data_IF_488799970544
#
_entry.id   IF_488799970544
#
_cell.length_a   1.000
_cell.length_b   1.000
_cell.length_c   1.000
_cell.angle_alpha   90.00
_cell.angle_beta   90.00
_cell.angle_gamma   90.00
#
_symmetry.space_group_name_H-M   'P 1'
#
loop_
_entity.id
_entity.type
_entity.pdbx_description
1 polymer ?
#
# COMPACT_ATOMS: atom_id res chain seq x y z
N UNK A 1 10.61 46.78 -27.07
CA UNK A 1 11.00 47.18 -25.93
C UNK A 1 10.24 46.62 -24.97
N UNK A 2 9.83 45.81 -23.85
CA UNK A 2 9.46 45.89 -22.89
C UNK A 2 7.64 45.40 -23.09
N UNK A 3 7.42 43.75 -23.12
CA UNK A 3 6.90 43.15 -22.34
C UNK A 3 7.12 42.06 -21.64
N UNK A 4 7.99 42.16 -20.88
CA UNK A 4 8.42 40.90 -19.85
C UNK A 4 7.13 41.21 -18.99
N UNK A 5 5.85 39.78 -19.06
CA UNK A 5 5.10 39.93 -18.81
C UNK A 5 5.91 39.11 -16.88
N UNK A 6 5.71 39.85 -16.30
CA UNK A 6 5.61 38.75 -14.91
C UNK A 6 4.87 37.84 -14.78
N UNK A 7 5.36 36.61 -15.32
CA UNK A 7 4.72 35.52 -14.80
C UNK A 7 4.37 35.56 -13.02
N UNK A 8 3.33 36.29 -12.83
CA UNK A 8 3.19 36.14 -11.13
C UNK A 8 3.37 34.44 -10.79
N UNK A 9 4.03 33.97 -10.39
CA UNK A 9 4.54 32.48 -9.84
C UNK A 9 3.20 32.70 -8.89
N UNK A 10 2.02 31.90 -9.19
CA UNK A 10 1.20 31.89 -8.53
C UNK A 10 0.94 30.27 -8.06
N UNK A 11 1.76 30.04 -6.83
CA UNK A 11 2.22 28.91 -5.96
C UNK A 11 0.90 27.79 -6.44
N UNK A 12 1.22 26.61 -7.66
CA UNK A 12 0.37 25.69 -7.84
C UNK A 12 -0.70 25.11 -6.36
N UNK A 13 -1.79 25.15 -6.45
CA UNK A 13 -2.67 24.64 -5.66
C UNK A 13 -3.04 22.91 -5.53
N UNK A 14 -3.26 22.12 -4.90
CA UNK A 14 -3.45 21.36 -5.27
C UNK A 14 -4.35 19.97 -4.06
N UNK A 15 -5.85 19.75 -3.70
CA UNK A 15 -6.72 19.22 -3.02
C UNK A 15 -6.46 17.72 -2.99
N UNK A 16 -5.91 16.80 -2.00
CA UNK A 16 -6.00 15.70 -1.97
C UNK A 16 -6.70 15.28 -1.27
N UNK A 17 -8.04 14.36 -1.43
CA UNK A 17 -9.11 13.41 -0.69
C UNK A 17 -8.50 12.14 -0.46
N UNK A 18 -8.30 12.01 0.94
CA UNK A 18 -8.18 11.05 1.38
C UNK A 18 -8.66 10.73 2.66
N UNK A 19 -9.02 9.39 3.02
CA UNK A 19 -9.39 8.62 4.34
C UNK A 19 -8.74 8.51 4.80
N UNK A 20 -7.36 8.02 5.06
CA UNK A 20 -6.01 7.47 5.88
C UNK A 20 -4.79 8.51 5.45
N UNK A 21 -4.66 8.94 6.34
CA UNK A 21 -4.14 10.17 6.77
C UNK A 21 -3.41 9.93 8.01
N UNK A 22 -1.61 10.47 8.47
CA UNK A 22 -1.43 10.34 9.71
C UNK A 22 -2.32 10.93 10.57
N UNK A 23 -2.22 10.14 12.22
CA UNK A 23 -1.47 9.55 12.74
C UNK A 23 -2.18 7.23 12.26
N UNK A 24 -3.00 7.60 11.05
CA UNK A 24 -2.96 6.22 10.70
C UNK A 24 -1.63 5.39 10.11
N UNK A 25 -1.61 4.48 10.45
CA UNK A 25 -0.76 3.89 9.88
C UNK A 25 -0.41 2.77 8.62
N UNK A 26 0.58 2.56 8.24
CA UNK A 26 0.39 0.95 7.30
C UNK A 26 0.94 1.87 5.70
N UNK A 27 0.72 0.84 4.82
CA UNK A 27 1.32 1.44 3.37
C UNK A 27 0.55 2.49 2.36
N UNK A 28 -1.15 2.39 3.11
CA UNK A 28 -1.91 2.86 2.19
C UNK A 28 -1.95 4.47 2.52
N UNK A 29 -1.58 4.89 3.88
CA UNK A 29 -1.39 5.96 4.01
C UNK A 29 0.34 7.31 3.74
N UNK A 30 1.25 6.36 3.38
CA UNK A 30 2.88 6.75 3.21
C UNK A 30 2.58 7.11 1.64
N UNK A 31 1.44 6.48 0.66
CA UNK A 31 2.01 7.18 -0.73
C UNK A 31 1.91 8.25 -0.28
N UNK A 32 0.52 8.80 -0.42
CA UNK A 32 -0.12 10.25 -0.24
C UNK A 32 0.74 11.72 0.51
N UNK A 33 1.02 10.54 1.88
CA UNK A 33 1.82 11.56 2.89
C UNK A 33 3.31 12.25 1.85
N UNK A 34 3.73 11.16 1.68
CA UNK A 34 5.20 11.54 1.03
C UNK A 34 5.13 12.23 -0.75
N UNK A 35 4.06 11.69 -1.18
CA UNK A 35 3.79 12.75 -2.50
C UNK A 35 3.08 14.63 -2.05
N UNK A 36 2.57 14.35 -0.64
CA UNK A 36 2.15 15.55 -0.03
C UNK A 36 3.37 16.41 0.21
N UNK A 37 4.22 15.75 0.65
CA UNK A 37 5.55 16.51 1.57
C UNK A 37 6.70 16.46 0.34
N UNK A 38 6.81 15.70 -0.67
CA UNK A 38 7.76 16.24 -1.79
C UNK A 38 6.89 17.20 -2.59
N UNK A 39 5.74 17.21 -3.21
CA UNK A 39 4.43 18.55 -3.33
C UNK A 39 4.93 19.55 -3.44
N UNK A 40 5.15 19.75 -1.63
CA UNK A 40 5.24 20.90 -1.04
C UNK A 40 6.80 21.24 -1.56
N UNK A 41 8.15 20.46 -1.13
CA UNK A 41 9.33 20.72 -1.43
C UNK A 41 9.20 21.18 -2.87
N UNK A 42 8.56 20.94 -3.80
CA UNK A 42 8.99 21.02 -5.22
C UNK A 42 8.33 22.26 -5.45
N UNK A 43 7.73 23.06 -4.73
CA UNK A 43 7.14 24.46 -4.75
C UNK A 43 5.62 24.40 -5.22
N UNK A 44 4.72 23.48 -4.80
CA UNK A 44 3.18 22.95 -4.96
C UNK A 44 2.56 23.38 -3.34
N UNK A 45 1.48 23.64 -3.33
CA UNK A 45 0.82 23.57 -1.75
C UNK A 45 -0.37 22.68 -1.82
N UNK A 46 -0.05 21.39 -0.89
CA UNK A 46 -0.55 20.55 -0.95
C UNK A 46 -1.93 20.57 0.26
N UNK A 47 -3.06 20.57 0.02
CA UNK A 47 -4.17 20.84 0.95
C UNK A 47 -4.63 19.24 1.23
N UNK A 48 -4.90 18.81 2.36
CA UNK A 48 -5.36 17.58 2.88
C UNK A 48 -7.27 17.50 3.24
N UNK A 49 -7.55 16.67 2.58
CA UNK A 49 -9.25 16.47 3.57
C UNK A 49 -8.70 15.00 4.04
N UNK A 50 -9.04 14.90 4.97
CA UNK A 50 -9.30 13.76 5.87
C UNK A 50 -10.18 13.80 6.93
N UNK A 51 -10.33 12.12 7.25
CA UNK A 51 -11.65 11.77 8.59
C UNK A 51 -10.40 12.37 9.50
N UNK A 52 -11.26 12.82 10.97
CA UNK A 52 -10.81 13.26 12.23
C UNK A 52 -10.48 11.20 12.46
N UNK A 53 -9.38 11.31 13.42
CA UNK A 53 -8.77 10.48 14.03
C UNK A 53 -9.59 9.62 14.88
N UNK A 54 -10.28 10.43 15.83
CA UNK A 54 -11.52 10.01 16.91
C UNK A 54 -12.60 9.49 15.77
N UNK A 55 -12.92 9.56 15.11
CA UNK A 55 -13.96 9.23 14.56
C UNK A 55 -13.56 7.96 13.36
N UNK A 56 -12.23 8.25 12.86
CA UNK A 56 -11.86 6.90 12.23
C UNK A 56 -11.78 5.37 12.94
N UNK A 57 -12.02 4.60 11.80
CA UNK A 57 -11.48 2.99 12.07
C UNK A 57 -10.51 2.52 11.73
N UNK A 58 -9.32 3.38 12.12
CA UNK A 58 -8.28 3.10 12.10
C UNK A 58 -7.51 1.72 12.49
N UNK A 59 -7.28 0.75 11.58
CA UNK A 59 -6.60 -1.00 11.82
C UNK A 59 -5.28 -0.47 12.78
N UNK A 60 -4.52 0.84 12.40
CA UNK A 60 -2.93 0.49 13.16
C UNK A 60 -2.99 1.95 13.14
N UNK A 61 -2.11 2.74 14.11
CA UNK A 61 -1.98 3.86 14.60
C UNK A 61 -0.04 4.21 14.54
N UNK A 62 0.32 4.85 13.88
CA UNK A 62 1.62 5.17 13.70
C UNK A 62 1.96 6.87 13.88
N UNK A 63 1.96 7.05 14.93
CA UNK A 63 1.94 8.09 15.11
C UNK A 63 3.82 9.18 14.94
N UNK A 64 4.75 8.51 14.64
CA UNK A 64 5.87 9.07 14.53
C UNK A 64 5.64 9.87 12.67
N UNK A 65 4.93 9.17 11.88
CA UNK A 65 4.58 9.95 10.48
C UNK A 65 4.01 11.52 10.35
N UNK A 66 3.19 11.69 11.78
CA UNK A 66 2.74 13.16 12.12
C UNK A 66 3.91 14.29 11.46
N UNK A 67 5.12 13.93 12.51
CA UNK A 67 6.64 14.19 12.27
C UNK A 67 6.77 15.20 10.72
N UNK A 68 6.44 14.14 9.56
CA UNK A 68 6.13 14.32 8.41
C UNK A 68 6.11 15.10 7.61
N UNK A 69 4.79 15.39 8.27
CA UNK A 69 3.59 16.35 7.22
C UNK A 69 2.95 17.28 8.62
N UNK A 70 3.97 17.72 8.94
CA UNK A 70 3.36 18.59 10.13
C UNK A 70 3.17 20.20 9.70
N UNK A 71 3.61 20.68 8.71
CA UNK A 71 3.53 21.71 8.29
C UNK A 71 2.50 21.48 6.62
N UNK A 72 1.98 20.49 6.59
CA UNK A 72 1.36 20.53 5.07
C UNK A 72 -0.40 20.84 5.97
N UNK A 73 -1.33 21.53 5.16
CA UNK A 73 -2.64 22.19 5.48
C UNK A 73 -3.68 20.48 5.36
N UNK A 74 -4.01 20.32 6.61
CA UNK A 74 -5.00 18.95 6.98
C UNK A 74 -6.67 19.57 7.41
N UNK A 75 -7.38 19.61 6.77
CA UNK A 75 -8.83 19.60 7.40
C UNK A 75 -9.16 18.01 7.20
N UNK A 76 -9.34 17.76 8.96
CA UNK A 76 -10.10 16.91 9.50
C UNK A 76 -11.65 17.24 9.44
N UNK A 77 -12.51 15.90 9.16
CA UNK A 77 -13.79 16.03 9.17
C UNK A 77 -14.34 14.57 9.54
N UNK A 78 -15.34 15.05 10.30
CA UNK A 78 -16.77 13.86 10.77
C UNK A 78 -16.91 12.97 9.71
N UNK A 79 -17.31 12.02 10.09
CA UNK A 79 -17.46 10.72 9.56
C UNK A 79 -18.98 10.44 10.45
N UNK A 80 -19.60 9.46 9.28
CA UNK A 80 -21.03 8.77 10.06
C UNK A 80 -20.28 6.82 9.22
N UNK A 81 -19.87 6.41 10.76
CA UNK A 81 -19.72 4.52 10.41
C UNK A 81 -20.32 3.61 10.81
N UNK A 82 -21.74 3.62 10.14
CA UNK A 82 -21.99 2.28 10.92
C UNK A 82 -21.37 0.78 11.42
N UNK A 83 -20.10 0.89 10.34
CA UNK A 83 -19.24 -0.41 11.43
C UNK A 83 -18.93 -0.32 12.78
N UNK A 84 -18.72 0.80 13.11
CA UNK A 84 -18.84 1.28 14.67
C UNK A 84 -19.76 0.56 15.76
N UNK A 85 -20.89 0.54 15.24
CA UNK A 85 -22.24 0.11 15.97
C UNK A 85 -22.45 -1.25 16.14
N UNK A 86 -21.40 -1.86 14.67
CA UNK A 86 -21.20 -3.79 14.84
C UNK A 86 -20.27 -4.35 15.46
N UNK A 87 -18.76 -3.78 15.72
CA UNK A 87 -17.72 -3.95 16.72
C UNK A 87 -18.05 -3.38 17.92
N UNK A 88 -19.25 -2.92 18.57
CA UNK A 88 -19.65 -2.84 19.67
C UNK A 88 -20.53 -3.80 19.95
N UNK A 89 -21.65 -4.51 18.77
CA UNK A 89 -22.40 -5.95 19.18
C UNK A 89 -21.75 -7.17 19.03
N UNK A 90 -20.40 -6.79 18.59
CA UNK A 90 -19.95 -8.31 18.16
C UNK A 90 -18.77 -8.70 19.16
N UNK A 91 -17.93 -7.39 19.66
CA UNK A 91 -16.48 -7.63 19.75
C UNK A 91 -16.54 -6.43 21.52
N UNK A 92 -17.54 -6.11 21.68
CA UNK A 92 -17.78 -5.02 23.02
C UNK A 92 -16.73 -3.64 23.02
N UNK A 93 -15.50 -4.06 22.17
CA UNK A 93 -14.51 -2.85 21.67
C UNK A 93 -15.30 -2.25 20.61
N UNK A 94 -15.07 -0.38 20.67
CA UNK A 94 -15.35 0.42 19.48
C UNK A 94 -13.97 0.31 18.81
N UNK A 95 -12.94 -0.19 18.56
CA UNK A 95 -11.55 0.06 17.90
C UNK A 95 -10.94 -1.29 17.42
N UNK A 96 -11.29 -2.10 17.35
CA UNK A 96 -10.98 -3.47 16.60
C UNK A 96 -11.51 -3.22 15.25
N UNK A 97 -10.17 -2.42 14.41
CA UNK A 97 -10.38 -2.44 13.00
C UNK A 97 -10.42 -4.29 12.91
N UNK A 98 -11.79 -4.62 11.54
CA UNK A 98 -11.76 -5.84 11.30
C UNK A 98 -10.58 -6.27 10.51
N UNK A 99 -9.25 -7.04 10.55
CA UNK A 99 -8.28 -7.47 10.53
C UNK A 99 -8.45 -7.65 8.33
N UNK A 100 -8.14 -7.16 7.48
CA UNK A 100 -7.90 -7.58 6.47
C UNK A 100 -7.23 -8.72 5.86
N UNK A 101 -7.92 -9.81 5.32
CA UNK A 101 -7.48 -11.29 4.80
C UNK A 101 -8.03 -12.57 6.09
N UNK A 102 -8.37 -12.19 7.48
CA UNK A 102 -8.94 -12.49 8.55
C UNK A 102 -10.41 -13.09 8.68
N UNK A 103 -11.13 -13.56 7.91
CA UNK A 103 -12.86 -13.70 7.89
C UNK A 103 -12.53 -15.14 8.64
N UNK A 104 -12.54 -15.86 9.67
CA UNK A 104 -12.97 -16.82 10.42
C UNK A 104 -14.51 -17.52 10.46
N UNK A 105 -15.12 -17.55 9.23
CA UNK A 105 -16.43 -17.86 9.03
C UNK A 105 -17.69 -18.86 9.80
N UNK A 106 -17.04 -19.14 10.62
CA UNK A 106 -17.68 -20.46 11.69
C UNK A 106 -19.57 -19.92 12.03
N UNK A 107 -19.88 -18.79 12.04
CA UNK A 107 -21.00 -17.85 12.47
C UNK A 107 -22.20 -18.25 11.82
N UNK A 108 -23.30 -17.96 11.51
CA UNK A 108 -24.48 -17.43 10.95
C UNK A 108 -24.60 -15.96 11.04
N UNK A 109 -24.02 -15.40 11.83
CA UNK A 109 -24.48 -14.15 11.97
C UNK A 109 -23.16 -13.33 11.51
N UNK A 110 -21.78 -13.73 11.45
CA UNK A 110 -20.62 -13.20 10.10
C UNK A 110 -21.47 -13.27 8.77
N UNK A 111 -22.41 -14.35 8.62
CA UNK A 111 -22.66 -14.85 6.89
C UNK A 111 -23.72 -13.52 6.85
N UNK A 112 -24.39 -12.99 8.02
CA UNK A 112 -25.58 -11.75 8.01
C UNK A 112 -24.67 -10.93 7.95
N UNK A 113 -23.63 -10.32 8.10
CA UNK A 113 -22.65 -9.13 8.30
C UNK A 113 -22.18 -9.05 7.09
N UNK A 114 -21.41 -10.45 6.60
CA UNK A 114 -21.01 -10.40 5.39
C UNK A 114 -21.98 -9.99 4.18
N UNK A 115 -22.98 -10.23 4.55
CA UNK A 115 -23.84 -9.96 3.46
C UNK A 115 -25.07 -8.49 3.56
N UNK A 116 -24.78 -8.30 4.68
CA UNK A 116 -25.37 -6.70 4.83
C UNK A 116 -24.26 -5.48 4.41
N UNK A 117 -22.79 -6.19 4.82
CA UNK A 117 -21.91 -5.11 4.21
C UNK A 117 -21.43 -4.80 2.18
N UNK A 118 -21.74 -6.32 2.18
CA UNK A 118 -21.78 -6.36 0.40
C UNK A 118 -23.03 -5.69 -0.07
N UNK A 119 -23.92 -5.65 0.82
CA UNK A 119 -25.29 -5.12 -0.38
C UNK A 119 -25.52 -3.84 0.17
N UNK A 120 -25.34 -3.13 1.20
CA UNK A 120 -25.68 -2.10 1.72
C UNK A 120 -24.57 -0.70 1.52
N UNK A 121 -23.53 -1.04 1.97
CA UNK A 121 -21.99 -0.65 2.15
C UNK A 121 -21.70 -0.30 0.85
N UNK A 122 -22.10 0.10 -0.07
CA UNK A 122 -21.51 0.17 -1.76
C UNK A 122 -20.93 1.70 -2.34
N UNK A 123 -19.95 1.84 -2.36
CA UNK A 123 -18.46 0.63 -2.86
C UNK A 123 -18.12 0.28 -1.55
N UNK A 124 -18.19 0.97 -0.17
CA UNK A 124 -17.69 0.19 0.60
C UNK A 124 -17.75 1.15 2.42
N UNK A 125 -17.40 0.51 3.03
CA UNK A 125 -18.08 0.85 5.17
C UNK A 125 -17.66 2.11 5.19
N UNK A 126 -16.95 2.92 4.18
CA UNK A 126 -16.60 4.58 4.43
C UNK A 126 -17.70 5.20 4.03
N UNK A 127 -18.63 5.00 2.66
CA UNK A 127 -19.23 5.55 2.17
C UNK A 127 -20.06 6.98 3.02
N UNK A 128 -19.99 6.64 4.40
CA UNK A 128 -20.65 7.48 5.10
C UNK A 128 -19.89 8.57 5.67
N UNK A 129 -18.70 8.88 5.21
CA UNK A 129 -17.72 9.90 5.01
C UNK A 129 -17.81 10.94 4.00
N UNK A 130 -18.39 10.23 3.08
CA UNK A 130 -18.46 11.40 1.65
C UNK A 130 -19.05 12.75 2.12
N UNK A 131 -20.47 13.12 2.41
CA UNK A 131 -20.80 14.11 2.74
C UNK A 131 -20.06 14.91 3.42
N UNK A 132 -19.41 14.79 4.15
CA UNK A 132 -18.51 15.67 5.35
C UNK A 132 -16.88 15.75 4.57
N UNK A 133 -16.23 14.99 3.77
CA UNK A 133 -15.36 15.23 2.87
C UNK A 133 -15.78 16.64 1.58
N UNK A 134 -16.87 16.48 1.51
CA UNK A 134 -17.47 17.08 -0.03
C UNK A 134 -17.45 18.60 0.35
N UNK A 135 -17.95 18.29 1.84
CA UNK A 135 -18.30 19.83 2.18
C UNK A 135 -17.32 20.50 2.50
N UNK A 136 -16.01 19.47 3.29
CA UNK A 136 -14.94 20.71 3.49
C UNK A 136 -14.46 20.84 1.68
N UNK A 137 -14.16 19.69 1.27
CA UNK A 137 -13.60 20.09 -0.16
C UNK A 137 -14.30 21.01 -0.98
N UNK A 138 -15.32 21.42 -1.13
CA UNK A 138 -16.05 22.87 -1.84
C UNK A 138 -15.59 23.82 -1.23
N UNK A 139 -15.06 24.11 0.38
CA UNK A 139 -15.19 25.29 1.19
C UNK A 139 -13.78 25.41 0.42
N UNK A 140 -12.55 25.29 0.70
CA UNK A 140 -11.38 24.80 0.32
C UNK A 140 -11.08 25.27 -0.94
N UNK A 141 -11.91 24.28 -1.80
CA UNK A 141 -11.71 24.60 -3.52
C UNK A 141 -12.12 26.41 -3.38
N UNK A 142 -13.44 26.53 -3.21
CA UNK A 142 -13.52 28.04 -3.31
C UNK A 142 -12.33 29.18 -3.01
N UNK A 143 -12.25 28.77 -1.59
CA UNK A 143 -11.31 29.50 -0.56
C UNK A 143 -9.65 30.09 -1.31
N UNK A 144 -9.47 28.51 -1.60
CA UNK A 144 -7.61 28.75 -1.95
C UNK A 144 -7.71 28.57 -3.41
N UNK A 145 -9.07 28.63 -4.06
CA UNK A 145 -9.06 28.37 -5.91
C UNK A 145 -8.36 27.02 -6.62
N UNK A 146 -8.72 26.19 -5.50
CA UNK A 146 -7.93 24.97 -6.43
C UNK A 146 -8.89 24.54 -7.75
N UNK A 147 -7.91 24.19 -8.54
CA UNK A 147 -8.42 23.33 -10.20
C UNK A 147 -7.46 22.35 -9.67
N UNK A 148 -6.32 21.72 -9.04
CA UNK A 148 -5.99 20.18 -8.89
C UNK A 148 -6.78 19.28 -8.13
N UNK A 149 -7.44 18.31 -8.39
CA UNK A 149 -8.12 17.49 -7.58
C UNK A 149 -7.28 16.23 -7.21
N UNK A 150 -6.92 15.18 -6.52
CA UNK A 150 -6.96 14.12 -6.75
C UNK A 150 -7.21 13.47 -5.19
N UNK A 151 -8.00 12.09 -5.74
CA UNK A 151 -8.78 11.35 -4.67
C UNK A 151 -8.41 10.04 -4.96
N UNK A 152 -7.73 9.43 -3.85
CA UNK A 152 -7.31 8.15 -3.46
C UNK A 152 -8.24 7.04 -2.87
N UNK A 153 -8.10 5.84 -3.51
CA UNK A 153 -8.59 4.73 -3.18
C UNK A 153 -7.83 3.17 -3.10
N UNK A 154 -8.43 2.90 -1.90
CA UNK A 154 -9.32 2.08 -1.21
C UNK A 154 -9.28 3.67 0.16
N UNK A 155 -9.96 3.76 0.84
CA UNK A 155 -11.50 3.54 0.31
C UNK A 155 -11.94 4.17 -0.75
N UNK A 156 -12.43 3.02 -1.91
CA UNK A 156 -12.87 3.70 -3.37
C UNK A 156 -14.44 4.73 -3.16
N UNK A 157 -15.00 4.73 -2.08
CA UNK A 157 -16.03 5.48 -1.98
C UNK A 157 -15.60 7.14 -1.42
N UNK A 158 -14.35 7.62 -1.67
CA UNK A 158 -13.09 8.38 -1.53
C UNK A 158 -13.65 9.56 -3.13
N UNK A 159 -13.69 8.34 -4.08
CA UNK A 159 -13.95 9.04 -5.71
C UNK A 159 -15.15 9.75 -5.83
N UNK A 160 -16.21 9.20 -4.64
CA UNK A 160 -17.22 9.89 -4.75
C UNK A 160 -17.27 11.19 -4.74
N UNK A 161 -16.44 11.66 -4.12
CA UNK A 161 -15.99 13.12 -3.40
C UNK A 161 -15.46 13.68 -4.54
N UNK A 162 -14.47 13.27 -5.50
CA UNK A 162 -13.83 13.86 -6.76
C UNK A 162 -15.24 14.10 -7.54
N UNK A 163 -16.05 12.86 -7.84
CA UNK A 163 -17.09 12.77 -8.93
C UNK A 163 -18.15 13.58 -9.07
N UNK A 164 -18.02 14.20 -7.51
CA UNK A 164 -19.27 15.17 -7.14
C UNK A 164 -18.88 16.77 -7.43
N UNK A 165 -17.68 16.78 -7.16
CA UNK A 165 -16.55 18.30 -7.16
C UNK A 165 -16.29 18.47 -8.39
N UNK A 166 -16.71 17.10 -9.27
CA UNK A 166 -16.11 16.99 -11.22
C UNK A 166 -17.54 17.58 -11.39
N UNK A 167 -18.76 17.49 -10.90
CA UNK A 167 -19.73 18.28 -11.51
C UNK A 167 -20.07 19.49 -10.86
N UNK A 168 -19.52 20.25 -10.15
CA UNK A 168 -19.94 21.34 -9.15
C UNK A 168 -18.71 22.16 -9.94
N UNK A 169 -17.47 21.87 -10.11
CA UNK A 169 -16.33 22.67 -10.80
C UNK A 169 -15.75 22.46 -11.36
N UNK A 170 -15.47 23.47 -12.74
CA UNK A 170 -14.28 22.90 -13.54
C UNK A 170 -12.61 22.87 -12.79
N UNK A 171 -12.35 21.09 -12.90
CA UNK A 171 -11.38 20.83 -12.27
C UNK A 171 -10.46 20.30 -13.11
N UNK A 172 -8.97 19.78 -12.56
CA UNK A 172 -8.05 18.96 -13.39
C UNK A 172 -8.55 17.40 -12.15
N UNK A 173 -9.12 16.57 -12.40
CA UNK A 173 -9.24 15.62 -11.42
C UNK A 173 -8.95 14.34 -11.62
N UNK A 174 -7.69 14.08 -10.98
CA UNK A 174 -6.86 12.53 -10.78
C UNK A 174 -7.59 11.56 -9.70
N UNK A 175 -8.00 10.36 -10.61
CA UNK A 175 -8.24 9.44 -9.53
C UNK A 175 -6.99 7.80 -8.97
N UNK A 176 -6.75 8.11 -8.17
CA UNK A 176 -5.86 7.06 -7.88
C UNK A 176 -6.33 5.96 -7.53
N UNK A 177 -6.31 4.61 -8.10
CA UNK A 177 -6.40 3.42 -7.86
C UNK A 177 -5.47 2.78 -7.59
N UNK A 178 -5.58 2.46 -6.20
CA UNK A 178 -4.34 1.51 -5.54
C UNK A 178 -4.74 -0.03 -5.81
N UNK A 179 -5.79 -0.49 -5.58
CA UNK A 179 -6.45 -2.16 -5.65
C UNK A 179 -7.82 -1.46 -6.24
N UNK A 180 -8.30 -2.94 -7.24
CA UNK A 180 -8.79 -3.11 -7.80
C UNK A 180 -10.56 -2.61 -7.26
N UNK A 181 -11.34 -1.40 -8.10
CA UNK A 181 -12.65 -1.98 -7.01
C UNK A 181 -13.65 -2.76 -7.41
N UNK A 182 -14.38 -3.34 -8.23
CA UNK A 182 -15.45 -4.24 -8.33
C UNK A 182 -14.97 -5.78 -8.41
N UNK A 183 -13.70 -5.57 -8.93
CA UNK A 183 -13.06 -6.97 -8.99
C UNK A 183 -12.04 -7.27 -8.15
N UNK A 184 -12.09 -6.79 -6.76
CA UNK A 184 -11.90 -7.18 -5.57
C UNK A 184 -11.69 -9.19 -5.41
N UNK A 185 -10.97 -9.23 -4.75
CA UNK A 185 -11.07 -11.11 -4.70
C UNK A 185 -11.91 -11.37 -3.68
N UNK A 186 -11.71 -10.12 -2.53
CA UNK A 186 -12.57 -11.00 -1.65
C UNK A 186 -13.92 -10.50 -1.51
N UNK A 187 -14.61 -9.82 -2.41
CA UNK A 187 -15.54 -9.14 -2.99
C UNK A 187 -16.67 -10.61 -2.86
N UNK A 188 -16.05 -11.57 -3.28
CA UNK A 188 -16.66 -12.78 -3.64
C UNK A 188 -17.46 -13.77 -2.52
N UNK A 189 -16.53 -13.16 -1.30
CA UNK A 189 -17.06 -13.64 -0.01
C UNK A 189 -17.94 -12.44 0.60
N UNK A 190 -18.64 -12.11 0.24
CA UNK A 190 -19.58 -10.95 0.80
C UNK A 190 -20.74 -11.41 0.56
N UNK A 191 -21.04 -12.18 -0.23
CA UNK A 191 -22.57 -12.91 -0.26
C UNK A 191 -23.40 -11.50 -1.30
N UNK A 192 -22.36 -10.97 -2.22
CA UNK A 192 -23.04 -9.89 -3.06
C UNK A 192 -23.90 -9.89 -3.86
N UNK A 193 -25.57 -9.23 -3.83
CA UNK A 193 -26.43 -10.20 -4.91
C UNK A 193 -26.24 -9.16 -6.26
N UNK A 194 -26.86 -9.69 -7.38
CA UNK A 194 -26.79 -9.64 -8.65
C UNK A 194 -27.05 -7.76 -8.96
N UNK A 195 -27.88 -7.21 -8.11
CA UNK A 195 -27.84 -5.79 -8.27
C UNK A 195 -27.05 -4.41 -7.78
N UNK A 196 -26.27 -4.91 -6.17
CA UNK A 196 -25.42 -4.57 -5.62
C UNK A 196 -24.01 -4.62 -6.71
N UNK A 197 -24.08 -5.98 -6.85
CA UNK A 197 -22.74 -5.84 -8.09
C UNK A 197 -22.88 -4.73 -9.54
N UNK A 198 -23.80 -5.40 -10.06
CA UNK A 198 -24.42 -3.57 -11.44
C UNK A 198 -24.48 -2.13 -10.74
N UNK A 199 -24.90 -2.11 -9.48
CA UNK A 199 -24.61 -0.82 -8.64
C UNK A 199 -23.24 -0.33 -8.40
N UNK A 200 -22.61 -1.46 -8.03
CA UNK A 200 -21.30 -0.48 -7.95
C UNK A 200 -20.74 -0.90 -8.98
N UNK A 201 -20.38 -1.69 -10.10
CA UNK A 201 -19.58 -1.37 -11.34
C UNK A 201 -20.06 -0.06 -12.23
N UNK A 202 -21.72 0.83 -11.95
CA UNK A 202 -21.66 1.61 -12.78
C UNK A 202 -21.07 2.61 -12.05
N UNK A 203 -21.10 2.51 -10.21
CA UNK A 203 -20.05 3.83 -10.31
C UNK A 203 -18.68 4.06 -10.60
N UNK A 204 -18.22 2.66 -10.26
CA UNK A 204 -17.01 2.80 -10.90
C UNK A 204 -16.18 3.07 -12.06
N UNK A 205 -17.74 2.78 -13.03
CA UNK A 205 -17.43 3.06 -14.57
C UNK A 205 -17.78 5.16 -14.98
N UNK A 206 -18.83 5.47 -13.54
CA UNK A 206 -19.29 6.98 -14.02
C UNK A 206 -17.90 7.19 -13.10
N UNK A 207 -16.84 7.36 -12.17
CA UNK A 207 -15.63 7.63 -11.41
C UNK A 207 -14.79 7.66 -12.74
N UNK A 208 -14.17 6.65 -13.30
CA UNK A 208 -13.47 6.33 -14.44
C UNK A 208 -13.36 7.36 -15.63
N UNK A 209 -15.22 7.33 -16.30
CA UNK A 209 -15.10 8.12 -17.23
C UNK A 209 -15.20 9.88 -16.93
N UNK A 210 -15.47 10.59 -15.53
CA UNK A 210 -15.60 11.60 -15.11
C UNK A 210 -14.27 12.33 -14.95
N UNK A 211 -13.32 10.95 -14.62
CA UNK A 211 -11.83 11.88 -14.05
C UNK A 211 -11.04 12.62 -15.16
N UNK A 212 -9.92 12.98 -15.26
CA UNK A 212 -9.24 13.54 -16.33
C UNK A 212 -7.88 12.84 -16.49
N UNK A 213 -7.52 12.08 -15.18
CA UNK A 213 -6.85 11.01 -15.27
C UNK A 213 -7.02 9.98 -14.21
N UNK A 214 -6.40 8.70 -14.70
CA UNK A 214 -6.21 7.74 -13.81
C UNK A 214 -4.95 7.09 -13.37
N UNK A 215 -4.74 7.01 -12.41
CA UNK A 215 -3.70 6.71 -11.72
C UNK A 215 -3.28 5.63 -11.04
N UNK A 216 -2.22 4.57 -11.30
CA UNK A 216 -2.47 2.94 -10.64
C UNK A 216 -0.71 2.79 -10.35
N UNK A 217 -0.79 2.57 -9.07
CA UNK A 217 0.04 1.82 -8.31
C UNK A 217 1.16 1.27 -9.82
N UNK A 218 0.84 0.64 -10.30
CA UNK A 218 1.38 -0.10 -11.61
C UNK A 218 1.18 -0.23 -12.44
N UNK A 219 1.39 -0.41 -13.86
CA UNK A 219 1.14 -0.61 -15.55
C UNK A 219 0.78 -1.57 -15.42
N UNK A 220 0.57 -2.93 -14.96
CA UNK A 220 -0.01 -4.20 -14.81
C UNK A 220 -1.31 -4.79 -14.73
N UNK A 221 -1.74 -5.47 -14.69
CA UNK A 221 -3.02 -6.35 -14.69
C UNK A 221 -3.99 -5.32 -14.64
N UNK A 222 -3.97 -4.34 -13.26
CA UNK A 222 -4.77 -3.76 -12.73
C UNK A 222 -4.91 -2.37 -13.75
N UNK A 223 -4.24 -1.77 -13.98
CA UNK A 223 -3.99 -0.86 -15.35
C UNK A 223 -4.92 -1.36 -16.50
N UNK A 224 -4.43 -2.41 -16.75
CA UNK A 224 -5.01 -2.96 -18.19
C UNK A 224 -6.43 -3.40 -17.93
N UNK A 225 -7.10 -3.56 -16.81
CA UNK A 225 -8.59 -4.31 -16.95
C UNK A 225 -9.31 -2.40 -16.16
N UNK A 226 -8.54 -1.72 -16.21
CA UNK A 226 -9.11 -0.48 -15.98
C UNK A 226 -9.11 -0.15 -16.93
N UNK A 227 -8.46 0.13 -17.44
CA UNK A 227 -8.58 0.72 -19.18
C UNK A 227 -9.52 0.08 -20.65
N UNK A 228 -10.14 -1.19 -19.98
CA UNK A 228 -10.86 -2.10 -20.55
C UNK A 228 -12.18 -1.33 -20.23
N UNK A 229 -12.60 -0.74 -18.62
CA UNK A 229 -13.90 0.07 -18.47
C UNK A 229 -13.96 1.43 -18.95
N UNK A 230 -12.39 1.79 -19.46
CA UNK A 230 -12.58 3.56 -20.01
C UNK A 230 -11.32 3.62 -20.56
N UNK A 231 -11.40 3.11 -21.96
CA UNK A 231 -10.75 3.23 -22.88
C UNK A 231 -10.44 4.89 -23.23
N UNK A 232 -10.94 5.70 -23.37
CA UNK A 232 -10.60 7.05 -23.86
C UNK A 232 -10.13 7.82 -22.63
N UNK A 233 -9.88 7.24 -21.65
CA UNK A 233 -9.01 7.54 -20.37
C UNK A 233 -7.68 8.00 -20.68
N UNK A 234 -7.33 8.98 -20.08
CA UNK A 234 -5.41 9.15 -19.36
C UNK A 234 -5.43 8.38 -18.68
N UNK A 235 -4.68 7.03 -18.59
CA UNK A 235 -4.07 6.36 -17.50
C UNK A 235 -2.52 6.63 -17.39
N UNK A 236 -2.16 6.45 -16.39
CA UNK A 236 -0.45 6.95 -15.80
C UNK A 236 -0.01 5.55 -14.64
N UNK A 237 0.71 4.88 -14.81
CA UNK A 237 1.62 4.00 -13.82
C UNK A 237 2.08 4.16 -13.05
N UNK A 238 2.10 5.10 -11.56
CA UNK A 238 2.48 6.07 -10.60
C UNK A 238 3.03 5.10 -9.60
N UNK A 239 4.23 3.97 -9.37
CA UNK A 239 4.69 3.54 -7.96
C UNK A 239 4.38 4.43 -6.88
N UNK A 240 4.48 3.57 -5.55
CA UNK A 240 4.45 4.26 -4.58
C UNK A 240 5.82 4.52 -4.15
N UNK A 241 6.44 4.15 -4.54
CA UNK A 241 8.04 4.66 -4.39
C UNK A 241 9.23 4.06 -3.03
N UNK A 242 9.99 4.68 -3.01
CA UNK A 242 11.27 4.76 -1.45
C UNK A 242 11.49 5.64 -1.13
N UNK A 243 11.30 6.13 0.10
CA UNK A 243 12.46 7.29 0.58
C UNK A 243 13.79 6.79 0.19
N UNK A 244 14.52 7.83 -0.46
CA UNK A 244 16.24 7.52 -0.72
C UNK A 244 16.83 8.43 0.35
N UNK A 245 16.39 9.16 1.02
CA UNK A 245 17.28 9.75 1.80
C UNK A 245 17.12 8.95 3.03
N UNK A 246 15.99 8.75 3.65
CA UNK A 246 15.96 7.73 4.66
C UNK A 246 16.59 6.42 4.86
N UNK A 247 16.73 6.03 3.56
CA UNK A 247 17.55 4.55 2.76
C UNK A 247 18.96 5.43 2.67
N UNK A 248 19.48 6.14 2.67
CA UNK A 248 20.41 6.83 2.55
C UNK A 248 21.26 7.11 3.97
N UNK A 249 19.96 7.46 4.94
CA UNK A 249 20.99 8.05 6.24
C UNK A 249 20.73 6.99 7.14
N UNK A 250 20.59 5.75 6.90
CA UNK A 250 20.48 4.85 8.02
C UNK A 250 21.60 3.70 7.84
N UNK A 251 22.32 3.90 8.55
CA UNK A 251 23.32 2.52 8.34
C UNK A 251 23.16 1.40 9.56
N UNK A 252 23.50 0.34 8.89
CA UNK A 252 23.32 -0.99 9.16
C UNK A 252 24.22 -1.99 8.77
N UNK A 253 24.66 -3.24 9.49
CA UNK A 253 25.48 -3.95 8.63
C UNK A 253 24.81 -5.56 9.28
N UNK A 254 24.89 -6.20 8.30
CA UNK A 254 24.42 -7.69 8.38
C UNK A 254 25.75 -8.04 9.86
N UNK A 255 24.70 -9.29 10.74
CA UNK A 255 25.58 -9.48 11.72
C UNK A 255 26.43 -11.09 11.11
N UNK A 256 27.87 -10.77 11.54
CA UNK A 256 28.56 -11.80 10.89
C UNK A 256 28.99 -13.97 11.25
N UNK A 257 28.10 -13.97 12.51
CA UNK A 257 27.86 -14.77 12.88
C UNK A 257 27.16 -15.99 12.63
N UNK A 258 25.59 -15.19 12.08
CA UNK A 258 24.95 -16.31 11.95
C UNK A 258 24.14 -15.79 10.16
N UNK A 259 23.47 -16.40 9.64
CA UNK A 259 22.82 -15.88 8.22
C UNK A 259 21.36 -15.13 8.92
N UNK A 260 21.30 -14.52 8.54
CA UNK A 260 20.11 -13.42 9.21
C UNK A 260 19.20 -13.21 7.99
N UNK A 261 17.80 -13.63 7.90
CA UNK A 261 17.01 -13.69 7.24
C UNK A 261 15.89 -12.49 7.66
N UNK A 262 15.06 -11.32 7.11
CA UNK A 262 14.29 -10.68 7.82
C UNK A 262 13.14 -10.53 6.40
N UNK A 263 11.59 -10.60 7.38
CA UNK A 263 10.87 -10.56 6.56
C UNK A 263 9.87 -8.77 7.52
N UNK A 264 9.24 -8.24 7.09
CA UNK A 264 8.56 -7.00 7.59
C UNK A 264 7.01 -6.80 6.83
N UNK A 265 6.24 -6.76 7.56
CA UNK A 265 5.10 -6.35 7.15
C UNK A 265 3.79 -7.29 7.82
N UNK A 266 2.96 -7.55 7.51
CA UNK A 266 1.73 -8.29 7.71
C UNK A 266 2.27 -9.70 7.09
N UNK A 267 2.30 -10.89 8.01
CA UNK A 267 2.06 -12.30 7.48
C UNK A 267 0.97 -12.71 8.30
N UNK A 268 0.21 -13.54 7.58
CA UNK A 268 -0.80 -14.46 7.39
C UNK A 268 -0.58 -15.89 7.46
N UNK A 269 -1.94 -16.80 7.82
CA UNK A 269 -1.69 -18.27 7.06
C UNK A 269 -1.70 -18.29 5.46
N UNK A 270 -2.57 -17.09 4.57
CA UNK A 270 -2.87 -16.88 3.52
C UNK A 270 -1.31 -16.99 2.61
N UNK A 271 -0.27 -16.55 2.96
CA UNK A 271 0.88 -16.35 2.49
C UNK A 271 1.89 -17.95 2.27
N UNK A 272 3.08 -18.08 1.58
CA UNK A 272 3.29 -19.50 1.22
C UNK A 272 4.95 -19.05 2.20
N UNK A 273 4.44 -18.93 3.30
CA UNK A 273 5.96 -18.89 4.31
C UNK A 273 6.50 -19.97 4.45
N UNK A 274 5.81 -21.17 4.79
CA UNK A 274 6.62 -22.51 5.12
C UNK A 274 7.16 -23.40 4.06
N UNK A 275 7.13 -22.83 2.17
CA UNK A 275 8.62 -23.02 1.65
C UNK A 275 9.53 -22.84 1.65
N UNK A 276 9.90 -21.53 2.32
CA UNK A 276 10.99 -21.06 2.46
C UNK A 276 11.49 -21.51 3.67
N UNK A 277 10.92 -21.46 4.85
CA UNK A 277 11.16 -21.68 6.11
C UNK A 277 11.30 -23.46 6.14
N UNK A 278 10.72 -24.45 5.62
CA UNK A 278 11.42 -25.66 4.92
C UNK A 278 12.55 -26.02 4.68
N UNK A 279 13.00 -24.75 3.62
CA UNK A 279 14.55 -25.20 2.67
C UNK A 279 15.12 -24.28 4.14
N UNK A 280 15.06 -22.94 4.56
CA UNK A 280 15.85 -22.36 5.92
C UNK A 280 16.33 -23.71 6.63
N UNK A 281 15.73 -24.50 7.21
CA UNK A 281 15.84 -25.74 8.53
C UNK A 281 16.68 -26.42 8.09
N UNK A 282 16.73 -27.15 6.71
CA UNK A 282 17.05 -28.06 5.87
C UNK A 282 19.05 -27.79 6.12
N UNK A 283 18.94 -26.41 6.18
CA UNK A 283 20.40 -25.63 5.79
C UNK A 283 20.93 -25.24 7.12
N UNK A 284 20.30 -25.29 8.68
CA UNK A 284 20.78 -24.67 9.70
C UNK A 284 21.86 -25.88 10.10
N UNK A 285 22.00 -26.69 10.09
CA UNK A 285 23.21 -27.87 10.23
C UNK A 285 24.56 -27.24 9.59
N UNK A 286 24.62 -26.85 8.51
CA UNK A 286 25.48 -25.85 7.38
C UNK A 286 25.63 -24.38 8.13
N UNK A 287 24.96 -23.73 8.28
CA UNK A 287 25.07 -22.72 8.83
C UNK A 287 23.84 -22.49 9.87
N UNK A 288 24.39 -21.36 10.91
CA UNK A 288 23.26 -21.10 12.20
C UNK A 288 22.47 -19.45 11.14
N UNK A 289 21.30 -19.45 11.78
CA UNK A 289 20.33 -19.19 10.54
C UNK A 289 19.32 -18.21 11.95
N UNK A 290 19.15 -16.75 11.28
CA UNK A 290 18.25 -16.02 12.44
C UNK A 290 17.00 -15.57 11.60
N UNK A 291 15.82 -15.85 11.76
CA UNK A 291 14.86 -15.08 11.46
C UNK A 291 14.40 -14.33 11.81
N UNK A 292 14.16 -12.77 11.70
CA UNK A 292 13.53 -11.95 12.19
C UNK A 292 12.12 -11.10 11.39
N UNK A 293 11.30 -11.49 12.51
CA UNK A 293 9.81 -10.69 11.52
C UNK A 293 9.52 -9.60 12.28
N UNK A 294 8.90 -8.39 11.60
CA UNK A 294 8.37 -7.36 12.49
C UNK A 294 7.52 -7.20 11.68
N UNK A 295 6.28 -6.63 12.27
CA UNK A 295 5.11 -5.90 11.89
C UNK A 295 4.08 -6.65 12.52
N UNK A 296 2.53 -7.06 11.66
CA UNK A 296 1.59 -7.27 12.51
C UNK A 296 1.78 -9.02 11.76
N UNK A 297 2.05 -9.85 12.77
CA UNK A 297 2.36 -11.20 13.06
C UNK A 297 1.11 -11.76 14.01
N UNK A 298 0.76 -12.40 13.89
CA UNK A 298 -0.31 -13.40 15.22
C UNK A 298 0.42 -14.38 15.92
N UNK A 299 0.68 -14.09 17.16
CA UNK A 299 1.05 -15.44 17.97
C UNK A 299 0.95 -16.94 17.42
N UNK A 300 -0.33 -17.35 16.99
CA UNK A 300 -0.35 -18.37 16.48
C UNK A 300 0.76 -18.98 15.17
N UNK A 301 1.07 -17.93 14.37
CA UNK A 301 2.06 -18.02 13.28
C UNK A 301 3.29 -18.47 13.66
N UNK A 302 3.15 -17.30 14.60
CA UNK A 302 4.81 -17.37 15.78
C UNK A 302 4.63 -18.40 16.14
N UNK A 303 4.07 -19.12 17.18
CA UNK A 303 4.56 -20.66 17.42
C UNK A 303 3.79 -21.68 16.48
N UNK A 304 3.87 -21.75 15.96
CA UNK A 304 3.40 -22.74 14.31
C UNK A 304 4.78 -22.67 13.91
N UNK A 305 6.02 -21.31 13.57
CA UNK A 305 7.07 -21.28 13.05
C UNK A 305 7.74 -22.13 14.02
N UNK A 306 7.64 -21.91 15.26
CA UNK A 306 8.60 -22.11 16.25
C UNK A 306 8.67 -23.30 16.68
N UNK A 307 7.65 -24.37 16.73
CA UNK A 307 7.15 -25.26 16.80
C UNK A 307 7.58 -26.32 15.21
N UNK A 308 6.85 -26.16 14.03
CA UNK A 308 7.82 -26.56 13.18
C UNK A 308 9.34 -26.42 12.51
N UNK A 309 9.84 -25.46 13.02
CA UNK A 309 11.40 -25.10 12.79
C UNK A 309 11.98 -24.50 13.96
N UNK A 310 12.34 -25.73 14.68
CA UNK A 310 12.66 -24.68 16.30
C UNK A 310 14.41 -24.61 16.73
N UNK A 311 15.42 -25.25 14.80
CA UNK A 311 16.67 -24.77 15.00
C UNK A 311 16.95 -23.67 14.37
N UNK A 312 15.51 -22.68 13.71
CA UNK A 312 15.94 -21.70 13.04
C UNK A 312 15.77 -20.63 14.70
N UNK A 313 16.45 -19.71 14.28
CA UNK A 313 16.34 -18.23 15.76
C UNK A 313 15.31 -17.91 15.52
N UNK A 314 14.33 -17.52 15.90
CA UNK A 314 13.01 -16.96 15.61
C UNK A 314 12.93 -15.60 16.40
N UNK A 315 13.55 -14.41 15.84
CA UNK A 315 13.15 -13.10 16.74
C UNK A 315 11.77 -12.02 15.88
N UNK A 316 11.18 -11.70 17.15
CA UNK A 316 9.93 -10.84 16.86
C UNK A 316 10.00 -9.55 17.42
N UNK A 317 10.17 -8.09 16.86
CA UNK A 317 9.98 -7.28 16.62
C UNK A 317 9.07 -6.61 16.58
N UNK A 318 8.00 -7.59 16.84
CA UNK A 318 6.54 -6.58 16.88
C UNK A 318 6.62 -5.44 15.83
N UNK A 319 5.55 -4.52 15.98
CA UNK A 319 5.60 -3.49 14.66
C UNK A 319 7.07 -2.08 15.49
N UNK A 320 7.65 -2.12 14.19
CA UNK A 320 8.97 -0.79 14.18
C UNK A 320 8.32 0.28 13.72
N UNK A 321 8.94 1.50 13.77
CA UNK A 321 9.08 3.00 13.65
C UNK A 321 9.65 2.36 12.10
N UNK A 322 9.00 3.15 10.97
CA UNK A 322 9.91 3.27 9.36
C UNK A 322 11.22 2.93 9.58
N UNK A 323 12.06 4.25 10.25
CA UNK A 323 13.52 3.97 10.43
C UNK A 323 14.03 2.71 10.79
N UNK A 324 13.56 2.17 11.99
CA UNK A 324 13.76 0.83 12.61
C UNK A 324 13.14 -0.13 11.56
N UNK A 325 12.57 -0.17 10.75
CA UNK A 325 12.25 -1.59 9.71
C UNK A 325 12.88 -1.44 8.83
N UNK A 326 13.80 -0.09 8.21
CA UNK A 326 14.78 0.01 7.31
C UNK A 326 16.31 -0.53 7.64
N UNK A 327 16.68 -0.11 9.27
CA UNK A 327 17.49 -0.85 9.82
C UNK A 327 17.90 -2.14 10.04
N UNK A 328 16.46 -2.62 10.26
CA UNK A 328 16.67 -4.22 10.18
C UNK A 328 16.45 -4.75 9.13
N UNK A 329 15.80 -4.43 7.56
CA UNK A 329 16.06 -4.38 6.69
C UNK A 329 17.46 -4.72 5.76
N UNK A 330 18.73 -3.68 6.14
CA UNK A 330 19.87 -3.51 5.75
C UNK A 330 20.73 -4.60 6.98
N UNK A 331 20.21 -4.94 7.89
CA UNK A 331 21.00 -6.05 8.87
C UNK A 331 20.77 -7.54 8.06
N UNK A 332 19.83 -7.61 7.11
CA UNK A 332 19.57 -8.94 6.27
C UNK A 332 20.56 -9.42 5.51
N UNK A 333 21.11 -10.50 5.30
CA UNK A 333 21.52 -11.30 4.31
C UNK A 333 20.69 -11.38 3.08
N UNK A 334 19.08 -11.68 3.22
CA UNK A 334 18.25 -12.00 2.47
C UNK A 334 17.24 -11.42 3.16
N UNK A 335 16.05 -11.08 2.39
CA UNK A 335 14.84 -10.20 2.45
C UNK A 335 13.76 -11.59 1.87
N UNK A 336 12.99 -11.48 2.65
CA UNK A 336 11.95 -12.43 2.34
C UNK A 336 10.22 -11.39 1.88
N UNK A 337 9.62 -12.08 0.92
CA UNK A 337 8.60 -11.07 0.58
C UNK A 337 7.66 -12.39 0.12
N UNK A 338 6.62 -12.51 0.34
CA UNK A 338 5.40 -13.24 0.42
C UNK A 338 3.97 -13.01 -0.53
N UNK A 339 3.84 -13.21 -1.40
CA UNK A 339 2.55 -12.43 -2.23
C UNK A 339 1.20 -13.83 -1.46
N UNK A 340 0.11 -12.87 -1.41
CA UNK A 340 -1.03 -13.65 -0.71
C UNK A 340 -1.09 -14.50 -1.95
N UNK A 341 -2.06 -15.57 -1.44
CA UNK A 341 -2.55 -16.95 -2.71
C UNK A 341 -3.98 -16.15 -2.57
N UNK A 342 -4.01 -16.53 -4.28
CA UNK A 342 -5.31 -15.72 -4.61
C UNK A 342 -4.88 -14.22 -5.63
N UNK A 343 -4.08 -13.53 -4.64
CA UNK A 343 -3.86 -12.07 -5.34
C UNK A 343 -2.43 -11.79 -6.22
N UNK A 344 -2.02 -13.05 -6.59
CA UNK A 344 -0.15 -13.48 -6.62
C UNK A 344 -0.52 -13.13 -8.36
N UNK A 345 -1.53 -12.44 -9.19
CA UNK A 345 -1.34 -11.82 -10.37
C UNK A 345 -1.70 -10.50 -10.25
N UNK A 346 -2.02 -9.35 -9.45
CA UNK A 346 -2.45 -8.42 -9.27
C UNK A 346 -1.96 -7.53 -8.29
N UNK A 347 -0.95 -8.04 -7.41
CA UNK A 347 -0.29 -7.16 -6.44
C UNK A 347 0.95 -7.18 -6.74
N UNK A 348 1.60 -5.87 -6.03
CA UNK A 348 3.31 -5.97 -6.07
C UNK A 348 3.12 -5.35 -4.84
N UNK A 349 3.69 -6.02 -3.79
CA UNK A 349 3.65 -5.58 -2.33
C UNK A 349 4.59 -4.16 -1.97
N UNK A 350 3.82 -3.31 -1.04
CA UNK A 350 4.11 -1.91 -1.21
C UNK A 350 5.48 -1.75 -0.10
N UNK A 351 6.27 -2.84 0.23
CA UNK A 351 7.31 -2.73 0.72
C UNK A 351 8.60 -3.54 -0.23
N UNK A 352 8.61 -3.95 -1.43
CA UNK A 352 9.39 -4.08 -2.73
C UNK A 352 10.14 -3.85 -3.07
N UNK A 353 9.54 -2.32 -3.66
CA UNK A 353 10.61 -1.27 -3.82
C UNK A 353 11.36 -0.66 -2.00
N UNK A 354 11.03 -0.27 -1.15
CA UNK A 354 11.89 -0.24 0.24
C UNK A 354 13.03 -1.42 -0.35
N UNK A 355 12.36 -3.19 0.12
CA UNK A 355 13.57 -4.21 0.05
C UNK A 355 14.77 -3.70 -1.21
N UNK A 356 14.16 -3.57 -2.64
CA UNK A 356 14.81 -3.25 -4.00
C UNK A 356 15.87 -2.41 -3.24
N UNK A 357 15.51 -0.83 -2.64
CA UNK A 357 16.66 0.27 -2.52
C UNK A 357 17.57 -0.06 -1.28
N UNK A 358 17.03 -1.00 -0.43
CA UNK A 358 18.52 -1.60 0.41
C UNK A 358 19.32 -2.58 0.16
N UNK A 359 19.43 -2.70 -1.31
CA UNK A 359 20.38 -3.32 -2.48
C UNK A 359 20.36 -4.81 -1.59
N UNK A 360 20.00 -5.50 -0.64
CA UNK A 360 20.00 -6.67 -0.39
C UNK A 360 19.25 -7.75 -0.73
N UNK A 361 19.69 -9.08 -1.12
CA UNK A 361 19.35 -10.22 -1.69
C UNK A 361 17.91 -10.33 -1.33
N UNK A 362 17.18 -10.53 -2.50
CA UNK A 362 15.46 -10.72 -2.55
C UNK A 362 14.83 -11.87 -2.85
N UNK A 363 14.30 -12.78 -1.85
CA UNK A 363 13.53 -13.16 -2.64
C UNK A 363 11.94 -13.42 -1.99
N UNK A 364 11.21 -13.71 -3.12
CA UNK A 364 9.92 -13.22 -3.13
C UNK A 364 9.27 -14.87 -3.53
N UNK A 365 7.85 -14.80 -3.06
CA UNK A 365 7.25 -16.41 -3.18
C UNK A 365 5.82 -15.74 -4.26
N UNK A 366 5.49 -16.43 -5.02
CA UNK A 366 4.64 -16.09 -5.64
C UNK A 366 4.43 -16.97 -7.26
N UNK A 367 3.75 -16.25 -8.30
CA UNK A 367 3.72 -17.03 -9.49
C UNK A 367 4.98 -15.95 -10.08
N UNK A 368 5.50 -16.64 -10.34
CA UNK A 368 7.25 -16.22 -11.31
C UNK A 368 6.65 -15.10 -12.43
N UNK A 369 5.86 -15.62 -13.48
CA UNK A 369 5.32 -14.44 -14.23
C UNK A 369 4.35 -13.76 -14.30
N UNK A 370 3.98 -13.22 -12.82
CA UNK A 370 3.31 -12.38 -12.23
C UNK A 370 4.15 -10.91 -13.29
N UNK A 371 3.39 -9.80 -12.76
CA UNK A 371 4.32 -8.35 -12.97
C UNK A 371 5.14 -8.14 -12.18
N UNK A 372 5.04 -8.58 -10.88
CA UNK A 372 6.02 -8.35 -9.55
C UNK A 372 7.42 -9.29 -9.80
N UNK A 373 6.92 -10.49 -10.67
CA UNK A 373 7.81 -11.70 -10.52
C UNK A 373 8.44 -11.21 -12.50
N UNK A 374 8.17 -10.56 -12.86
CA UNK A 374 9.03 -9.88 -14.07
C UNK A 374 9.60 -8.82 -13.61
N UNK A 375 9.48 -8.12 -12.67
CA UNK A 375 9.70 -6.87 -12.31
C UNK A 375 11.32 -7.07 -11.54
N UNK A 376 10.71 -8.39 -10.65
CA UNK A 376 12.31 -8.71 -9.84
C UNK A 376 13.89 -8.88 -10.72
N UNK A 377 13.07 -9.90 -11.81
CA UNK A 377 14.20 -10.72 -12.59
C UNK A 377 15.19 -9.28 -13.36
N UNK A 378 14.65 -7.80 -13.33
CA UNK A 378 15.46 -6.85 -13.60
C UNK A 378 16.77 -7.00 -12.20
N UNK A 379 16.20 -7.24 -11.30
CA UNK A 379 17.67 -7.53 -10.46
C UNK A 379 18.97 -8.22 -10.14
N UNK A 380 19.53 -8.21 -9.76
CA UNK A 380 21.10 -8.91 -9.92
C UNK A 380 21.15 -10.10 -9.04
N UNK A 381 20.65 -9.97 -7.81
CA UNK A 381 19.87 -10.85 -6.68
C UNK A 381 18.42 -10.91 -6.31
N UNK A 382 17.60 -10.96 -7.09
CA UNK A 382 16.53 -10.94 -6.44
C UNK A 382 15.24 -11.93 -7.50
N UNK A 383 14.53 -12.33 -6.88
CA UNK A 383 13.50 -13.77 -8.02
C UNK A 383 12.15 -13.56 -7.26
N UNK A 384 11.43 -14.01 -7.34
CA UNK A 384 10.03 -14.26 -7.35
C UNK A 384 10.03 -15.80 -7.92
N UNK A 385 10.26 -16.87 -6.87
CA UNK A 385 9.92 -18.63 -7.03
C UNK A 385 8.27 -18.76 -6.98
N UNK A 386 8.08 -20.11 -7.43
CA UNK A 386 7.17 -20.76 -7.23
C UNK A 386 7.06 -21.41 -5.94
N UNK A 387 6.44 -21.31 -5.21
CA UNK A 387 5.94 -22.02 -3.65
C UNK A 387 6.62 -23.95 -3.72
N UNK A 388 6.21 -24.24 -4.46
CA UNK A 388 6.33 -25.62 -4.66
C UNK A 388 7.80 -26.05 -5.66
N UNK A 389 8.96 -24.92 -5.77
CA UNK A 389 9.94 -24.85 -6.48
C UNK A 389 10.61 -24.86 -5.37
N UNK A 390 10.63 -25.74 -4.50
CA UNK A 390 12.05 -26.42 -3.68
C UNK A 390 13.40 -26.21 -3.86
N UNK A 391 13.29 -26.80 -5.24
CA UNK A 391 14.84 -26.52 -6.01
C UNK A 391 15.21 -25.29 -6.09
N UNK A 392 14.63 -24.49 -6.82
CA UNK A 392 14.98 -23.44 -7.21
C UNK A 392 14.97 -22.14 -5.72
N UNK A 393 14.27 -22.61 -4.97
CA UNK A 393 14.80 -21.84 -3.46
C UNK A 393 15.78 -22.13 -2.67
N UNK A 394 15.76 -23.01 -2.93
CA UNK A 394 17.47 -23.95 -2.25
C UNK A 394 18.47 -23.41 -3.07
N UNK A 395 18.68 -23.44 -4.28
CA UNK A 395 19.54 -22.84 -5.15
C UNK A 395 19.96 -21.15 -4.77
N UNK A 396 19.30 -20.49 -4.86
CA UNK A 396 18.95 -19.12 -4.26
C UNK A 396 19.56 -19.22 -3.03
N UNK A 397 18.60 -19.96 -2.00
CA UNK A 397 19.05 -19.16 -0.94
C UNK A 397 21.17 -20.13 -0.26
N UNK A 398 21.65 -20.63 -1.33
CA UNK A 398 22.63 -21.31 -1.47
C UNK A 398 23.74 -20.54 -1.62
N UNK A 399 23.00 -19.37 -3.14
CA UNK A 399 23.89 -18.66 -3.55
C UNK A 399 23.73 -17.35 -2.44
N UNK A 400 22.83 -17.40 -2.03
CA UNK A 400 22.88 -15.80 -0.95
C UNK A 400 23.72 -16.11 -0.02
N UNK A 401 23.59 -17.66 1.13
CA UNK A 401 25.00 -17.91 1.90
C UNK A 401 25.88 -17.98 2.01
N UNK A 402 26.39 -18.41 0.45
CA UNK A 402 27.78 -18.24 -0.20
C UNK A 402 28.58 -16.87 -0.69
N UNK A 403 27.35 -16.40 -0.82
CA UNK A 403 28.41 -14.65 -1.16
C UNK A 403 27.59 -13.65 -0.22
N UNK A 404 27.23 -14.26 1.12
CA UNK A 404 26.32 -13.16 2.00
C UNK A 404 26.99 -11.59 2.55
N UNK A 405 28.62 -11.61 2.05
CA UNK A 405 29.27 -10.55 2.41
C UNK A 405 29.84 -9.55 0.78
N UNK A 406 29.10 -10.36 -0.20
CA UNK A 406 29.39 -9.70 -1.40
C UNK A 406 28.14 -9.69 -2.43
N UNK A 407 27.47 -10.47 -2.00
CA UNK A 407 26.43 -10.20 -3.04
C UNK A 407 25.50 -8.89 -2.81
N UNK A 408 24.94 -8.40 -3.88
CA UNK A 408 24.29 -7.26 -3.75
C UNK A 408 23.22 -7.25 -4.91
N UNK A 409 21.89 -6.55 -4.77
CA UNK A 409 21.12 -6.33 -5.05
C UNK A 409 21.06 -5.38 -6.15
N UNK A 410 21.39 -5.20 -7.37
CA UNK A 410 20.91 -3.94 -8.03
C UNK A 410 20.25 -3.98 -8.99
N UNK A 411 19.05 -3.06 -9.06
CA UNK A 411 18.20 -2.71 -9.89
C UNK A 411 18.66 -1.77 -11.03
N UNK A 412 18.52 -1.47 -12.34
CA UNK A 412 18.75 -0.69 -13.39
C UNK A 412 17.82 0.48 -12.74
N UNK A 413 18.03 1.97 -12.77
CA UNK A 413 17.22 2.62 -13.02
C UNK A 413 16.24 2.94 -11.27
N UNK A 414 17.04 2.43 -10.44
CA UNK A 414 16.39 2.23 -8.94
C UNK A 414 15.83 4.25 -8.60
N UNK A 415 16.82 4.89 -9.16
CA UNK A 415 16.46 6.16 -8.58
C UNK A 415 15.74 6.91 -9.32
N UNK A 416 14.76 6.43 -10.58
CA UNK A 416 13.32 6.51 -11.12
C UNK A 416 12.40 6.73 -10.20
N UNK A 417 12.73 5.47 -9.62
CA UNK A 417 11.13 5.11 -8.17
C UNK A 417 11.27 5.87 -6.80
N UNK A 418 12.43 6.35 -6.59
CA UNK A 418 12.19 7.41 -5.39
C UNK A 418 10.85 8.18 -5.34
N UNK A 419 10.84 8.48 -4.40
CA UNK A 419 9.58 9.00 -3.86
C UNK A 419 9.32 10.35 -4.50
N UNK A 420 10.58 11.18 -4.69
CA UNK A 420 10.80 12.41 -4.83
C UNK A 420 10.93 12.53 -6.32
N UNK A 421 11.13 11.79 -7.26
CA UNK A 421 11.24 11.18 -8.57
C UNK A 421 10.00 11.57 -8.70
N UNK A 422 9.15 10.62 -8.72
CA UNK A 422 8.02 10.05 -8.98
C UNK A 422 6.87 11.32 -8.47
N UNK A 423 7.46 12.09 -7.54
CA UNK A 423 6.59 13.12 -7.50
C UNK A 423 6.91 14.40 -8.49
N UNK A 424 7.78 14.54 -9.22
CA UNK A 424 8.49 15.12 -10.57
C UNK A 424 7.31 14.79 -12.00
N UNK A 425 7.26 13.40 -11.44
CA UNK A 425 6.46 12.67 -12.63
C UNK A 425 4.71 13.12 -12.46
N UNK A 426 4.47 12.84 -10.82
CA UNK A 426 2.74 13.69 -11.07
C UNK A 426 2.91 15.00 -11.07
N UNK A 427 3.72 15.96 -10.84
CA UNK A 427 3.77 17.27 -11.23
C UNK A 427 3.49 17.69 -13.00
N UNK A 428 4.19 16.90 -13.89
CA UNK A 428 4.40 16.48 -15.34
C UNK A 428 2.53 16.13 -15.23
N UNK A 429 1.94 15.29 -14.75
CA UNK A 429 0.76 14.73 -15.16
C UNK A 429 -0.29 15.47 -14.55
N UNK A 430 0.00 16.68 -13.87
CA UNK A 430 -1.05 17.76 -13.00
C UNK A 430 -0.69 19.13 -14.52
N UNK A 431 0.05 19.01 -14.55
CA UNK A 431 -0.41 20.65 -15.35
C UNK A 431 -0.12 19.69 -16.92
N UNK A 432 -0.27 18.68 -17.38
CA UNK A 432 -1.09 18.50 -18.52
C UNK A 432 -2.50 18.78 -18.88
#
# INVERSE_FOLDING_TARGET
>A
MLLELKHLNTQQKVLIVTYYWPPSGGSGVQRWMYFAKHLKQLGWEPFIVTVAEEKASYAVLDTSLNLEVDDIAVIKTHTREPLQWYSLLTSGSRNKGIPQGEVNRSSVLEKIAAYIRGNFFIPDARKGWVPFALEASRKIITQEKITHVITTGPPHSTHLVGLQLQQEFELNWLVDFRDPWSDLFYNKELYRSKNSIKKDLVLESKVLQAANGVLTTIGGKLHEDLKVKAATQNFYALPNGYDAALIQSVQAKPPEDVFHVVYTGLLTHNQPYNAVLSVLNSMVTKVPIRLSLAGTISAAIRSEIQTAYPQIELVHHGYLAHQDAIGLMKEAHLLLNFIFLGAQNQMISGKLLEYIATEIPLLSIGNPDSEAGRFLKQGTAAAMLDENDTTAILEFIQVAVTQKNSIQNKFPQLGEWSREALTKQLIEILER
#
